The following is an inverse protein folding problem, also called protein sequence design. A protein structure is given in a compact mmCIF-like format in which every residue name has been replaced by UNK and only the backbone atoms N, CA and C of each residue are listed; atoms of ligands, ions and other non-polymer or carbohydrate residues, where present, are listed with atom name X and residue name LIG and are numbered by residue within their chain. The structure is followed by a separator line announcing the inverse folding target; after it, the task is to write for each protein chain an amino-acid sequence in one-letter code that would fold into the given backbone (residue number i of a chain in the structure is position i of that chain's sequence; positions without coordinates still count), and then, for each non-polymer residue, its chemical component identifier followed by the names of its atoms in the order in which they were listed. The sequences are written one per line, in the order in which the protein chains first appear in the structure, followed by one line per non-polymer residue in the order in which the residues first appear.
data_IF_321518573936
#
_entry.id   IF_321518573936
#
_cell.length_a   1.000
_cell.length_b   1.000
_cell.length_c   1.000
_cell.angle_alpha   90.00
_cell.angle_beta   90.00
_cell.angle_gamma   90.00
#
_symmetry.space_group_name_H-M   'P 1'
#
loop_
_entity.id
_entity.type
_entity.pdbx_description
1 polymer ?
#
# COMPACT_ATOMS: atom_id res chain seq x y z
N UNK A 1 1.27 -6.63 15.15
CA UNK A 1 1.73 -7.21 14.03
C UNK A 1 3.16 -6.07 13.61
N UNK A 2 4.09 -6.27 13.65
CA UNK A 2 5.32 -5.46 13.11
C UNK A 2 5.78 -4.98 12.07
N UNK A 3 6.21 -3.62 11.91
CA UNK A 3 6.02 -2.84 10.53
C UNK A 3 7.59 -3.77 10.00
N UNK A 4 7.01 -4.19 8.73
CA UNK A 4 7.88 -4.72 7.66
C UNK A 4 9.80 -4.11 7.50
N UNK A 5 9.47 -3.14 7.47
CA UNK A 5 10.38 -1.95 7.52
C UNK A 5 11.64 -1.39 8.61
N UNK A 6 10.44 -1.12 9.95
CA UNK A 6 11.30 -0.91 11.15
C UNK A 6 11.51 -1.80 12.00
N UNK A 7 10.51 -3.13 12.01
CA UNK A 7 10.29 -4.12 13.06
C UNK A 7 9.36 -3.55 14.63
N UNK A 8 9.45 -2.31 14.39
CA UNK A 8 8.28 -1.82 15.64
C UNK A 8 7.03 -2.39 15.28
N UNK A 9 6.23 -2.14 16.92
CA UNK A 9 5.00 -2.55 16.25
C UNK A 9 4.02 -1.51 15.55
N UNK A 10 3.54 -1.90 15.31
CA UNK A 10 2.43 -0.92 14.14
C UNK A 10 0.89 -0.66 14.99
N UNK A 11 0.07 0.29 14.67
CA UNK A 11 -0.98 0.47 15.58
C UNK A 11 -1.84 0.21 14.29
N UNK A 12 -3.19 0.29 15.01
CA UNK A 12 -4.38 -0.24 13.87
C UNK A 12 -4.92 1.16 13.93
N UNK A 13 -5.38 1.76 12.79
CA UNK A 13 -6.10 2.96 12.36
C UNK A 13 -7.66 2.77 11.33
N UNK A 14 -8.62 3.63 11.63
CA UNK A 14 -9.13 3.19 10.66
C UNK A 14 -9.59 4.48 9.56
N UNK A 15 -9.45 3.82 8.63
CA UNK A 15 -9.16 4.84 7.14
C UNK A 15 -10.66 4.75 6.53
N UNK A 16 -11.64 5.71 6.16
CA UNK A 16 -12.64 5.32 5.61
C UNK A 16 -13.15 3.95 5.49
N UNK A 17 -13.70 3.69 6.88
CA UNK A 17 -14.26 2.23 7.12
C UNK A 17 -13.49 1.21 7.23
N UNK A 18 -12.21 1.19 6.47
CA UNK A 18 -11.32 0.40 6.47
C UNK A 18 -10.32 0.26 7.62
N UNK A 19 -9.48 -1.11 8.61
CA UNK A 19 -8.67 -0.71 9.47
C UNK A 19 -7.59 -1.14 8.66
N UNK A 20 -6.22 -0.57 8.86
CA UNK A 20 -5.00 -0.48 8.43
C UNK A 20 -3.97 -0.09 9.48
N UNK A 21 -3.11 -1.02 9.58
CA UNK A 21 -1.77 -1.13 10.23
C UNK A 21 -1.06 -0.21 9.91
N UNK A 22 -0.52 0.89 10.71
CA UNK A 22 0.24 2.07 10.79
C UNK A 22 1.41 2.06 11.20
N UNK A 23 2.51 2.28 10.76
CA UNK A 23 4.20 2.64 11.58
C UNK A 23 4.31 4.11 11.89
N UNK A 24 3.81 4.41 12.99
CA UNK A 24 4.58 5.32 13.09
C UNK A 24 6.11 5.99 13.02
N UNK A 25 7.11 5.51 12.89
CA UNK A 25 8.25 5.39 12.86
C UNK A 25 8.38 5.79 11.36
N UNK A 26 8.43 4.90 10.54
CA UNK A 26 8.53 4.69 8.93
C UNK A 26 6.99 5.52 8.25
N UNK A 27 6.44 5.88 9.12
CA UNK A 27 4.91 6.37 7.82
C UNK A 27 4.45 4.85 7.08
N UNK A 28 4.85 4.01 7.16
CA UNK A 28 4.53 2.65 6.06
C UNK A 28 3.05 2.29 6.41
N UNK A 29 2.42 1.70 5.73
CA UNK A 29 1.17 1.36 5.69
C UNK A 29 0.67 0.16 5.72
N UNK A 30 0.42 -1.58 6.26
CA UNK A 30 -0.12 -2.68 5.29
C UNK A 30 -1.62 -2.50 5.47
N UNK A 31 -2.21 -3.02 4.64
CA UNK A 31 -3.38 -3.49 4.22
C UNK A 31 -3.77 -5.01 3.64
N UNK A 32 -4.83 -5.59 4.44
CA UNK A 32 -5.14 -6.74 4.38
C UNK A 32 -5.73 -7.47 3.03
N UNK A 33 -5.57 -8.36 1.94
CA UNK A 33 -6.28 -8.56 1.04
C UNK A 33 -7.44 -8.03 1.12
N UNK A 34 -7.85 -7.22 -0.38
CA UNK A 34 -8.96 -7.02 -0.51
C UNK A 34 -9.30 -5.67 -0.03
N UNK A 35 -8.22 -5.27 1.14
CA UNK A 35 -8.78 -3.99 1.85
C UNK A 35 -8.77 -2.68 0.64
N UNK A 36 -7.97 -2.44 0.11
CA UNK A 36 -7.22 -1.58 -0.74
C UNK A 36 -8.26 -1.30 -1.35
N UNK A 37 -8.94 -2.60 -2.36
CA UNK A 37 -10.55 -1.94 -3.04
C UNK A 37 -11.69 -1.54 -2.83
N UNK A 38 -11.89 -1.73 -1.12
CA UNK A 38 -12.99 -1.04 -0.53
C UNK A 38 -12.44 0.39 0.28
N UNK A 39 -11.35 0.30 0.24
CA UNK A 39 -10.56 1.88 0.93
C UNK A 39 -11.16 2.95 -0.31
N UNK A 40 -10.29 2.53 -1.88
CA UNK A 40 -10.46 3.08 -2.89
C UNK A 40 -12.31 3.07 -3.52
N UNK A 41 -13.19 2.06 -2.80
CA UNK A 41 -14.16 2.01 -3.22
C UNK A 41 -14.22 2.12 -4.82
N UNK A 42 -13.52 1.08 -5.13
CA UNK A 42 -13.71 0.88 -7.02
C UNK A 42 -12.96 -0.69 -6.63
N UNK A 43 -13.02 -1.67 -5.84
CA UNK A 43 -12.69 -2.86 -6.02
C UNK A 43 -12.45 -3.63 -7.45
N UNK A 44 -13.38 -3.74 -8.40
CA UNK A 44 -12.48 -4.06 -9.77
C UNK A 44 -11.77 -3.46 -10.40
N UNK A 45 -11.62 -2.21 -10.28
CA UNK A 45 -10.52 -1.31 -10.90
C UNK A 45 -9.44 -1.57 -10.07
N UNK A 46 -9.39 -1.46 -8.58
CA UNK A 46 -8.01 -2.01 -7.96
C UNK A 46 -7.25 -3.35 -8.56
N UNK A 47 -8.41 -4.42 -8.42
CA UNK A 47 -8.09 -5.47 -8.95
C UNK A 47 -7.45 -5.57 -9.86
N UNK A 48 -8.18 -4.93 -11.32
CA UNK A 48 -7.63 -5.10 -12.65
C UNK A 48 -5.82 -4.32 -12.18
N UNK A 49 -5.86 -3.19 -12.07
CA UNK A 49 -4.57 -2.21 -11.75
C UNK A 49 -3.62 -3.47 -10.93
N UNK A 50 -4.05 -3.83 -9.94
CA UNK A 50 -2.61 -4.81 -9.83
C UNK A 50 -2.64 -6.01 -10.34
N UNK A 51 -3.25 -6.75 -11.37
CA UNK A 51 -3.37 -8.10 -12.20
C UNK A 51 -2.17 -7.20 -12.97
N UNK A 52 -2.43 -6.11 -14.00
CA UNK A 52 -1.06 -5.85 -14.57
C UNK A 52 0.03 -4.99 -14.25
N UNK A 53 -0.06 -4.79 -13.01
CA UNK A 53 1.46 -4.40 -12.36
C UNK A 53 2.31 -5.62 -13.19
N UNK A 54 3.32 -4.98 -13.33
CA UNK A 54 5.02 -5.55 -13.59
C UNK A 54 5.86 -5.81 -12.18
N UNK A 55 6.81 -6.82 -12.01
CA UNK A 55 7.49 -6.49 -11.06
C UNK A 55 8.37 -5.56 -11.34
N UNK A 56 9.05 -5.01 -10.54
CA UNK A 56 10.30 -3.59 -10.62
C UNK A 56 11.64 -4.38 -10.34
N UNK A 57 11.87 -3.52 -10.94
CA UNK A 57 13.32 -4.07 -11.12
C UNK A 57 14.31 -3.94 -9.58
N UNK A 58 14.83 -4.47 -8.62
CA UNK A 58 14.95 -4.54 -7.75
C UNK A 58 16.79 -3.98 -8.06
N UNK A 59 17.07 -2.82 -7.10
CA UNK A 59 18.24 -2.47 -6.92
C UNK A 59 18.71 -2.62 -5.93
N UNK A 60 18.19 -3.19 -4.90
CA UNK A 60 18.75 -4.15 -3.78
C UNK A 60 18.40 -5.24 -3.35
N UNK A 61 19.29 -5.99 -2.67
CA UNK A 61 18.79 -7.52 -2.13
C UNK A 61 17.74 -7.47 -1.21
N UNK A 62 17.45 -5.78 -0.48
CA UNK A 62 17.05 -5.91 0.77
C UNK A 62 15.23 -6.13 0.62
N UNK A 63 14.76 -7.40 0.71
CA UNK A 63 13.19 -7.39 0.51
C UNK A 63 12.63 -7.41 1.99
N UNK A 64 11.53 -6.87 1.70
CA UNK A 64 10.00 -7.09 2.80
C UNK A 64 9.89 -8.17 3.11
N UNK A 65 9.69 -8.64 3.81
CA UNK A 65 8.64 -9.69 4.53
C UNK A 65 7.20 -9.94 5.24
N UNK A 66 6.43 -10.44 4.47
CA UNK A 66 4.63 -9.95 4.77
C UNK A 66 4.77 -10.08 6.67
N UNK A 67 4.30 -9.40 7.01
CA UNK A 67 3.92 -9.47 8.43
C UNK A 67 3.41 -10.63 9.16
N UNK A 68 2.31 -11.30 7.85
CA UNK A 68 1.13 -12.37 8.36
C UNK A 68 2.45 -13.78 8.15
N UNK A 69 2.75 -14.03 7.07
CA UNK A 69 3.86 -14.92 7.05
C UNK A 69 4.98 -15.07 6.99
N UNK A 70 5.56 -14.08 7.14
CA UNK A 70 7.17 -13.66 6.76
C UNK A 70 8.27 -13.93 5.41
N UNK A 71 7.53 -14.69 4.96
CA UNK A 71 8.26 -14.89 3.36
C UNK A 71 8.78 -13.37 2.93
N UNK A 72 9.87 -13.44 1.85
CA UNK A 72 10.00 -12.19 0.92
C UNK A 72 8.51 -11.63 0.43
N UNK A 73 8.11 -10.62 0.00
CA UNK A 73 7.24 -9.99 -0.62
C UNK A 73 8.01 -9.52 -1.93
N UNK A 74 6.84 -9.54 -3.13
CA UNK A 74 7.63 -9.37 -4.30
C UNK A 74 7.10 -8.16 -4.25
N UNK A 75 7.79 -7.11 -4.93
CA UNK A 75 7.56 -5.50 -5.54
C UNK A 75 7.35 -5.29 -6.97
N UNK A 76 6.35 -4.31 -7.09
CA UNK A 76 5.29 -4.70 -8.37
C UNK A 76 5.53 -3.16 -8.68
N UNK A 77 5.11 -2.63 -9.75
CA UNK A 77 5.28 -0.56 -10.41
C UNK A 77 4.37 -0.87 -11.18
N UNK A 78 3.70 0.08 -10.77
CA UNK A 78 2.41 0.50 -11.24
C UNK A 78 2.21 1.96 -11.86
N UNK A 79 1.94 2.26 -12.95
CA UNK A 79 2.23 3.71 -13.85
C UNK A 79 3.04 3.73 -14.69
N UNK A 80 3.11 4.76 -15.48
CA UNK A 80 3.91 4.69 -16.46
C UNK A 80 4.89 6.09 -16.25
N UNK A 81 3.72 7.28 -16.50
CA UNK A 81 4.95 8.68 -15.48
C UNK A 81 5.46 8.60 -14.48
N UNK A 82 4.59 8.64 -13.56
CA UNK A 82 5.23 8.42 -12.20
C UNK A 82 4.77 7.13 -11.82
N UNK A 83 5.59 6.34 -11.68
CA UNK A 83 5.75 5.42 -11.17
C UNK A 83 5.38 5.36 -9.88
N UNK A 84 5.24 4.02 -9.14
CA UNK A 84 4.63 3.76 -7.92
C UNK A 84 4.51 2.46 -7.32
N UNK A 85 5.66 2.13 -6.45
CA UNK A 85 6.17 0.86 -6.00
C UNK A 85 5.65 0.31 -4.60
N UNK A 86 4.69 -0.53 -4.93
CA UNK A 86 4.16 -1.94 -3.49
C UNK A 86 4.69 -3.01 -3.19
N UNK A 87 4.95 -3.80 -2.10
CA UNK A 87 5.58 -4.75 -1.81
C UNK A 87 3.97 -5.67 -1.73
N UNK A 88 3.78 -6.68 -2.05
CA UNK A 88 2.96 -7.39 -2.47
C UNK A 88 3.31 -8.87 -1.50
N UNK A 89 2.33 -9.45 -0.81
CA UNK A 89 2.31 -10.99 -0.24
C UNK A 89 2.50 -12.05 -1.88
N UNK A 90 3.33 -12.96 -1.63
CA UNK A 90 2.94 -13.46 -2.83
C UNK A 90 2.25 -14.55 -3.00
N UNK A 91 1.60 -15.05 -1.34
CA UNK A 91 0.56 -15.90 -1.10
C UNK A 91 -0.68 -14.78 -0.28
N UNK A 92 -1.11 -13.85 -1.32
CA UNK A 92 -1.86 -13.13 -1.19
C UNK A 92 -2.70 -12.53 0.01
N UNK A 93 -1.50 -12.19 1.36
CA UNK A 93 -1.81 -11.86 2.39
C UNK A 93 -2.33 -10.43 2.74
N UNK A 94 -1.77 -9.60 1.44
CA UNK A 94 -2.17 -7.89 1.57
C UNK A 94 -0.81 -7.55 0.91
N UNK A 95 -0.96 -6.05 0.95
CA UNK A 95 0.39 -5.25 0.46
C UNK A 95 0.55 -4.34 1.28
N UNK A 96 1.56 -3.87 1.03
CA UNK A 96 2.51 -2.88 1.99
C UNK A 96 2.81 -1.56 1.22
N UNK A 97 2.72 -0.80 1.40
CA UNK A 97 3.26 0.81 1.00
C UNK A 97 3.77 1.51 2.06
N UNK A 98 4.90 1.76 1.62
CA UNK A 98 5.84 2.96 2.41
C UNK A 98 5.18 4.24 2.21
N UNK A 99 5.84 5.08 3.13
CA UNK A 99 5.22 6.47 3.37
C UNK A 99 4.77 7.13 2.35
N UNK A 100 4.09 7.89 1.74
CA UNK A 100 3.39 8.19 0.68
C UNK A 100 2.56 7.59 -0.39
N UNK A 101 2.90 6.63 -0.26
CA UNK A 101 2.43 5.39 -1.62
C UNK A 101 1.11 5.02 -1.73
N UNK A 102 0.83 4.95 -0.66
CA UNK A 102 -0.82 4.46 -0.34
C UNK A 102 -1.76 5.99 -1.03
N UNK A 103 -1.47 7.32 -0.87
CA UNK A 103 -1.80 8.26 -1.06
C UNK A 103 -1.34 8.68 -2.90
N UNK A 104 -0.37 8.05 -3.41
CA UNK A 104 -0.14 8.10 -4.61
C UNK A 104 -1.08 7.04 -5.61
N UNK A 105 -0.93 5.98 -4.68
CA UNK A 105 -1.82 5.35 -5.65
C UNK A 105 -3.49 5.53 -5.37
N UNK A 106 -3.75 6.19 -4.31
CA UNK A 106 -5.24 6.97 -4.76
C UNK A 106 -5.22 8.14 -5.53
N UNK A 107 -4.30 8.71 -5.84
CA UNK A 107 -3.97 9.58 -6.88
C UNK A 107 -4.24 9.19 -8.17
N UNK A 108 -3.49 8.01 -8.57
CA UNK A 108 -3.30 7.39 -9.66
C UNK A 108 -4.32 6.85 -10.16
N UNK A 109 -5.12 6.19 -9.25
CA UNK A 109 -6.72 5.85 -9.08
C UNK A 109 -7.85 6.43 -9.83
N UNK A 110 -7.77 7.92 -9.51
CA UNK A 110 -8.58 8.85 -9.21
C UNK A 110 -7.98 9.91 -10.47
N UNK A 111 -6.97 9.57 -10.83
CA UNK A 111 -6.51 10.74 -12.24
C UNK A 111 -6.15 11.90 -11.92
N UNK A 112 -6.06 11.93 -10.78
CA UNK A 112 -5.51 13.79 -10.25
C UNK A 112 -6.77 14.55 -9.80
N UNK A 113 -7.93 13.56 -9.64
CA UNK A 113 -9.33 14.31 -9.10
C UNK A 113 -9.03 14.54 -7.84
N UNK A 114 -9.40 15.28 -7.36
CA UNK A 114 -9.71 15.59 -5.29
C UNK A 114 -10.69 14.90 -5.01
N UNK A 115 -10.41 13.09 -4.68
CA UNK A 115 -10.94 12.71 -4.45
C UNK A 115 -11.34 12.84 -2.56
N UNK A 116 -12.46 12.23 -1.92
CA UNK A 116 -12.63 12.43 -0.90
C UNK A 116 -11.69 12.05 -0.04
N UNK A 117 -11.07 10.39 -0.29
CA UNK A 117 -10.05 9.33 -0.06
C UNK A 117 -8.78 10.07 -0.03
N UNK A 118 -8.39 10.87 -1.31
CA UNK A 118 -7.49 11.14 -1.27
C UNK A 118 -6.92 12.28 -0.14
N UNK A 119 -8.10 13.10 -0.17
CA UNK A 119 -7.96 14.19 0.62
C UNK A 119 -8.04 13.84 2.32
N UNK A 120 -8.23 12.48 2.71
CA UNK A 120 -8.77 12.22 4.29
C UNK A 120 -7.28 11.50 3.79
N UNK A 121 -6.59 10.93 3.30
CA UNK A 121 -5.31 10.39 3.66
C UNK A 121 -3.90 11.45 3.23
N UNK A 122 -4.30 12.96 3.17
CA UNK A 122 -2.90 13.84 3.29
C UNK A 122 -3.69 14.90 4.33
N UNK A 123 -4.61 14.46 5.08
CA UNK A 123 -5.17 15.15 6.31
C UNK A 123 -4.69 13.80 7.85
N UNK A 124 -4.59 12.65 7.17
CA UNK A 124 -4.53 11.54 8.54
C UNK A 124 -2.66 11.35 8.34
N UNK A 125 -1.93 11.18 7.64
CA UNK A 125 -1.15 11.05 7.10
C UNK A 125 0.21 12.16 6.56
N UNK A 126 -0.36 13.50 6.95
CA UNK A 126 0.58 15.09 7.03
C UNK A 126 1.76 14.73 5.57
N UNK A 127 0.80 14.68 4.32
CA UNK A 127 1.60 14.87 2.88
C UNK A 127 1.33 15.85 2.53
#
# INVERSE_FOLDING_TARGET
MNCTSCDEPMIVLEVNEVEVDYCLECGGIWLDSGELGILLGDESKVKHVLKEAIPAPKKTETYRKCPICLKKMEEIEIGKDKKIFIDRCRNSHGLWFDRGELRNFAEFMDHGEGSKVVKLLKEMFGE
#
